data_IF_206207838926
#
_entry.id   IF_206207838926
#
_cell.length_a   1.000
_cell.length_b   1.000
_cell.length_c   1.000
_cell.angle_alpha   90.00
_cell.angle_beta   90.00
_cell.angle_gamma   90.00
#
_symmetry.space_group_name_H-M   'P 1'
#
loop_
_entity.id
_entity.type
_entity.pdbx_description
1 polymer ?
#
# COMPACT_ATOMS: atom_id res chain seq x y z
N UNK A 1 35.58 -4.26 -36.30
CA UNK A 1 36.90 -5.27 -36.02
C UNK A 1 36.60 -5.69 -34.54
N UNK A 2 35.92 -7.30 -33.96
CA UNK A 2 35.80 -8.22 -35.04
C UNK A 2 36.90 -8.99 -35.31
N UNK A 3 38.08 -10.03 -35.06
CA UNK A 3 37.01 -11.20 -33.94
C UNK A 3 37.71 -11.29 -32.92
N UNK A 4 37.95 -12.42 -32.07
CA UNK A 4 37.46 -13.54 -32.40
C UNK A 4 37.24 -15.07 -31.50
N UNK A 5 36.72 -16.07 -31.93
CA UNK A 5 36.08 -17.46 -31.16
C UNK A 5 36.75 -17.87 -30.37
N UNK A 6 36.32 -18.38 -29.05
CA UNK A 6 36.77 -19.65 -29.01
C UNK A 6 35.27 -20.80 -29.21
N UNK A 7 35.70 -21.73 -29.27
CA UNK A 7 34.53 -23.30 -29.67
C UNK A 7 34.07 -23.73 -28.18
N UNK A 8 32.84 -24.68 -28.57
CA UNK A 8 32.24 -26.10 -28.03
C UNK A 8 32.35 -26.90 -27.03
N UNK A 9 31.77 -27.18 -26.26
CA UNK A 9 31.47 -28.32 -26.20
C UNK A 9 29.80 -29.00 -25.97
N UNK A 10 30.13 -29.80 -26.91
CA UNK A 10 28.62 -30.21 -27.13
C UNK A 10 27.76 -31.41 -26.45
N UNK A 11 26.44 -31.22 -26.02
CA UNK A 11 25.58 -32.31 -25.70
C UNK A 11 26.15 -33.58 -26.07
N UNK A 12 24.91 -35.16 -25.12
CA UNK A 12 24.15 -35.91 -25.53
C UNK A 12 23.31 -36.10 -24.46
N UNK A 13 22.02 -35.62 -24.85
CA UNK A 13 20.65 -36.37 -24.78
C UNK A 13 19.71 -37.00 -23.59
N UNK A 14 18.29 -36.51 -23.86
CA UNK A 14 17.41 -37.57 -22.92
C UNK A 14 16.83 -36.62 -22.04
N UNK A 15 15.33 -36.18 -22.14
CA UNK A 15 14.53 -36.39 -23.06
C UNK A 15 13.39 -35.30 -22.94
N UNK A 16 13.09 -34.80 -24.13
CA UNK A 16 12.13 -33.87 -23.62
C UNK A 16 10.05 -34.77 -23.91
N UNK A 17 9.52 -34.11 -23.00
CA UNK A 17 8.19 -34.92 -22.78
C UNK A 17 7.28 -33.48 -22.96
N UNK A 18 6.67 -33.05 -23.90
CA UNK A 18 6.19 -32.07 -24.18
C UNK A 18 4.34 -32.82 -23.76
N UNK A 19 3.62 -32.30 -22.66
CA UNK A 19 2.37 -32.78 -22.35
C UNK A 19 1.15 -32.16 -23.20
N UNK A 20 0.86 -33.14 -24.27
CA UNK A 20 -0.05 -32.52 -25.50
C UNK A 20 -1.53 -33.15 -24.28
N UNK A 21 -2.53 -32.43 -24.31
CA UNK A 21 -3.39 -32.55 -23.65
C UNK A 21 -4.28 -33.49 -24.38
N UNK A 22 -4.72 -34.16 -23.85
CA UNK A 22 -5.86 -35.52 -24.18
C UNK A 22 -7.21 -35.56 -23.66
N UNK A 23 -8.29 -35.10 -24.24
CA UNK A 23 -9.58 -34.76 -24.12
C UNK A 23 -10.63 -36.00 -23.03
N UNK A 24 -9.81 -37.40 -23.61
CA UNK A 24 -10.98 -38.19 -22.97
C UNK A 24 -10.63 -38.30 -21.54
N UNK A 25 -9.94 -37.98 -20.81
CA UNK A 25 -9.98 -38.20 -18.94
C UNK A 25 -10.55 -37.74 -17.77
N UNK A 26 -11.59 -36.97 -18.34
CA UNK A 26 -12.66 -36.14 -18.02
C UNK A 26 -13.50 -37.04 -16.65
N UNK A 27 -13.06 -37.92 -15.92
CA UNK A 27 -14.25 -38.61 -14.93
C UNK A 27 -13.62 -39.29 -13.80
N UNK A 28 -12.98 -38.90 -12.85
CA UNK A 28 -12.84 -40.08 -11.74
C UNK A 28 -12.35 -38.67 -10.34
N UNK A 29 -12.99 -38.43 -9.76
CA UNK A 29 -12.84 -38.00 -8.26
C UNK A 29 -12.14 -39.34 -7.61
N UNK A 30 -11.53 -38.90 -6.66
CA UNK A 30 -11.12 -40.19 -5.61
C UNK A 30 -9.46 -40.79 -6.13
N UNK A 31 -8.61 -39.60 -5.51
CA UNK A 31 -7.39 -39.48 -5.29
C UNK A 31 -6.87 -38.76 -4.74
N UNK A 32 -6.41 -38.05 -3.62
CA UNK A 32 -5.64 -37.55 -2.92
C UNK A 32 -4.66 -37.54 -1.62
N UNK A 33 -3.51 -37.40 -1.68
CA UNK A 33 -3.14 -38.36 -0.95
C UNK A 33 -3.39 -38.22 0.84
N UNK A 34 -3.14 -39.38 1.47
CA UNK A 34 -3.60 -39.28 2.73
C UNK A 34 -1.99 -38.55 3.57
N UNK A 35 -2.65 -37.45 3.73
CA UNK A 35 -1.88 -36.62 4.80
C UNK A 35 -3.21 -35.27 5.36
N UNK A 36 -4.10 -34.93 4.49
CA UNK A 36 -4.46 -33.91 4.75
C UNK A 36 -5.80 -33.66 5.85
N UNK A 37 -5.76 -34.74 6.58
CA UNK A 37 -6.94 -34.95 7.88
C UNK A 37 -6.74 -34.18 8.87
N UNK A 38 -6.74 -33.28 8.97
CA UNK A 38 -6.67 -32.60 10.32
C UNK A 38 -7.72 -31.50 10.64
N UNK A 39 -8.04 -31.12 9.54
CA UNK A 39 -9.56 -29.75 9.64
C UNK A 39 -10.64 -30.15 9.13
N UNK A 40 -11.94 -31.29 9.77
CA UNK A 40 -12.96 -30.77 10.25
C UNK A 40 -13.53 -30.34 11.64
N UNK A 41 -14.45 -29.21 10.89
CA UNK A 41 -15.33 -28.93 12.61
C UNK A 41 -15.14 -27.16 12.91
N UNK A 42 -15.60 -26.20 11.71
CA UNK A 42 -15.67 -25.49 11.94
C UNK A 42 -17.17 -24.60 11.24
N UNK A 43 -18.67 -24.86 11.62
CA UNK A 43 -19.81 -24.71 10.63
C UNK A 43 -19.80 -23.19 10.90
N UNK A 44 -19.64 -22.71 9.82
CA UNK A 44 -19.53 -21.51 9.32
C UNK A 44 -20.75 -21.58 8.43
N UNK A 45 -21.86 -20.92 9.09
CA UNK A 45 -22.96 -20.62 8.72
C UNK A 45 -23.25 -19.95 6.90
N UNK A 46 -23.26 -20.52 5.91
CA UNK A 46 -23.49 -20.55 4.83
C UNK A 46 -24.04 -18.69 4.69
N UNK A 47 -23.53 -17.58 4.78
CA UNK A 47 -24.10 -16.44 4.54
C UNK A 47 -24.57 -16.29 3.23
N UNK A 48 -25.99 -16.30 3.56
CA UNK A 48 -26.70 -16.47 2.11
C UNK A 48 -26.87 -14.44 1.82
N UNK A 49 -26.77 -14.22 1.06
CA UNK A 49 -26.50 -12.72 0.33
C UNK A 49 -28.02 -12.51 0.44
N UNK A 50 -28.35 -12.19 1.58
CA UNK A 50 -30.61 -11.36 1.05
C UNK A 50 -30.46 -10.30 0.97
N UNK A 51 -31.33 -9.84 -0.06
CA UNK A 51 -32.64 -8.77 -0.13
C UNK A 51 -32.07 -7.48 0.04
N UNK A 52 -32.05 -6.22 -0.63
CA UNK A 52 -31.82 -4.59 -0.04
C UNK A 52 -33.58 -4.69 0.66
N UNK A 53 -33.69 -4.89 1.75
CA UNK A 53 -34.73 -4.64 2.80
C UNK A 53 -34.09 -3.82 4.01
N UNK A 54 -34.19 -2.31 4.78
CA UNK A 54 -34.03 -1.46 5.13
C UNK A 54 -33.78 -2.57 6.72
N UNK A 55 -32.46 -2.43 6.22
CA UNK A 55 -31.47 -3.38 7.70
C UNK A 55 -31.59 -2.76 8.75
N UNK A 56 -32.08 -3.82 10.17
CA UNK A 56 -32.51 -4.06 11.55
C UNK A 56 -30.89 -4.29 11.95
N UNK A 57 -31.02 -2.60 12.55
CA UNK A 57 -29.84 -3.27 13.71
C UNK A 57 -29.46 -4.08 14.56
N UNK A 58 -28.94 -5.12 14.50
CA UNK A 58 -29.21 -6.30 15.60
C UNK A 58 -29.35 -5.75 16.89
N UNK A 59 -30.42 -6.23 17.33
CA UNK A 59 -31.06 -5.46 18.97
C UNK A 59 -29.51 -5.47 19.81
N UNK A 60 -28.96 -5.09 20.02
CA UNK A 60 -27.65 -5.34 21.33
C UNK A 60 -26.48 -4.51 20.95
N UNK A 61 -26.63 -3.99 19.38
CA UNK A 61 -25.04 -3.33 19.02
C UNK A 61 -25.06 -2.08 19.99
N UNK A 62 -23.93 -1.91 20.89
CA UNK A 62 -23.41 -0.87 21.58
C UNK A 62 -22.97 0.21 20.39
N UNK A 63 -23.96 1.66 20.69
CA UNK A 63 -23.03 2.69 19.80
C UNK A 63 -21.60 3.01 20.31
N UNK A 64 -20.45 2.64 19.56
CA UNK A 64 -18.85 3.26 20.04
C UNK A 64 -19.02 4.66 20.06
N UNK A 65 -18.16 4.52 20.92
CA UNK A 65 -18.37 5.84 21.68
C UNK A 65 -16.59 6.72 22.09
N UNK A 66 -15.91 5.22 21.76
CA UNK A 66 -14.03 5.60 21.65
C UNK A 66 -13.89 7.31 20.73
N UNK A 67 -12.49 7.54 20.77
CA UNK A 67 -11.73 8.71 20.42
C UNK A 67 -12.05 8.11 18.60
N UNK A 68 -12.09 7.10 18.32
CA UNK A 68 -12.40 6.07 16.86
C UNK A 68 -13.87 6.78 16.10
N UNK A 69 -15.13 7.16 17.10
CA UNK A 69 -15.95 7.80 16.91
C UNK A 69 -16.50 9.20 16.44
N UNK A 70 -15.74 9.50 15.59
CA UNK A 70 -15.91 10.65 14.81
C UNK A 70 -16.61 11.25 13.95
N UNK A 71 -17.10 12.13 13.42
CA UNK A 71 -17.87 12.35 11.86
C UNK A 71 -17.03 13.88 11.39
N UNK A 72 -17.34 13.75 10.41
CA UNK A 72 -16.09 14.63 8.90
C UNK A 72 -16.76 16.25 9.46
N UNK A 73 -17.83 16.53 9.83
CA UNK A 73 -18.10 18.51 10.38
C UNK A 73 -17.48 18.70 11.41
N UNK A 74 -17.11 17.67 12.76
CA UNK A 74 -16.24 17.52 14.04
C UNK A 74 -14.30 17.50 13.50
N UNK A 75 -14.23 16.92 12.80
CA UNK A 75 -13.15 17.06 12.13
C UNK A 75 -12.97 18.37 11.26
N UNK A 76 -13.62 18.79 10.62
CA UNK A 76 -13.60 20.07 10.15
C UNK A 76 -13.62 20.98 10.84
N UNK A 77 -13.65 21.18 12.13
CA UNK A 77 -13.46 22.42 13.18
C UNK A 77 -12.41 21.82 14.21
N UNK A 78 -11.60 20.90 13.98
CA UNK A 78 -10.51 21.05 14.81
C UNK A 78 -9.23 20.36 14.10
N UNK A 79 -7.95 21.26 14.81
CA UNK A 79 -6.41 20.79 13.89
C UNK A 79 -5.79 19.78 14.78
N UNK A 80 -6.60 19.37 15.81
CA UNK A 80 -5.57 18.01 16.78
C UNK A 80 -5.01 16.75 16.12
N UNK A 81 -5.61 16.67 15.05
CA UNK A 81 -5.65 15.61 13.93
C UNK A 81 -4.24 16.36 13.00
N UNK A 82 -3.90 17.19 13.11
CA UNK A 82 -2.58 17.66 12.39
C UNK A 82 -1.46 17.76 13.13
N UNK A 83 -0.44 17.25 12.90
CA UNK A 83 0.87 17.72 13.36
C UNK A 83 2.14 17.79 13.04
N UNK A 84 2.64 19.07 12.75
CA UNK A 84 2.97 20.12 12.42
C UNK A 84 4.80 19.17 12.64
N UNK A 85 5.57 18.99 12.05
CA UNK A 85 7.34 18.43 12.25
C UNK A 85 7.77 19.92 12.68
N UNK A 86 8.62 19.50 13.20
CA UNK A 86 9.29 20.28 14.09
C UNK A 86 10.72 20.52 13.13
N UNK A 87 11.15 21.84 14.08
CA UNK A 87 12.62 22.31 12.70
C UNK A 87 13.57 21.45 13.36
N UNK A 88 13.65 21.26 14.40
CA UNK A 88 14.79 19.61 15.08
C UNK A 88 14.48 18.34 14.33
N UNK A 89 13.00 17.78 14.40
CA UNK A 89 12.96 16.52 13.46
C UNK A 89 12.87 16.49 12.19
N UNK A 90 13.27 18.07 11.68
CA UNK A 90 13.75 18.33 10.11
C UNK A 90 15.23 18.14 9.82
N UNK A 91 15.80 18.50 10.78
CA UNK A 91 17.32 18.47 10.89
C UNK A 91 17.67 16.61 11.23
N UNK A 92 17.05 15.76 12.03
CA UNK A 92 17.08 14.58 12.42
C UNK A 92 16.62 13.91 10.66
N UNK A 93 15.68 14.20 9.79
CA UNK A 93 15.73 13.78 8.81
C UNK A 93 16.45 13.57 8.18
N UNK A 94 17.03 15.37 7.72
CA UNK A 94 17.98 15.49 7.06
C UNK A 94 19.43 14.53 7.23
N UNK A 95 20.06 14.71 8.36
CA UNK A 95 20.82 13.73 9.30
C UNK A 95 20.91 12.05 8.86
N UNK A 96 19.65 11.98 8.97
CA UNK A 96 19.37 9.97 8.86
C UNK A 96 19.71 10.10 7.14
N UNK A 97 18.58 10.63 5.95
CA UNK A 97 19.20 10.50 4.63
C UNK A 97 20.83 10.54 4.49
N UNK A 98 21.48 11.94 4.82
CA UNK A 98 22.90 12.16 4.55
C UNK A 98 23.91 10.95 5.27
N UNK A 99 23.56 10.01 6.50
CA UNK A 99 24.04 9.22 6.72
C UNK A 99 23.96 7.42 6.17
N UNK A 100 22.75 7.84 5.41
CA UNK A 100 22.43 6.47 4.49
C UNK A 100 23.65 6.78 3.32
N UNK A 101 23.13 8.19 2.54
CA UNK A 101 24.20 8.54 1.59
C UNK A 101 25.89 7.99 1.91
N UNK A 102 25.98 8.46 2.92
CA UNK A 102 27.85 7.88 3.28
C UNK A 102 28.00 6.62 3.23
N UNK A 103 26.91 5.48 3.76
CA UNK A 103 27.51 4.22 3.46
C UNK A 103 26.88 3.46 2.35
N UNK A 104 25.99 4.32 1.10
CA UNK A 104 26.29 3.72 0.11
C UNK A 104 24.71 3.24 0.33
N UNK A 105 23.78 3.34 0.93
CA UNK A 105 22.50 2.89 1.57
C UNK A 105 21.64 3.29 0.82
N UNK A 106 20.71 2.77 0.49
CA UNK A 106 19.71 3.45 -0.30
C UNK A 106 17.91 2.26 0.29
N UNK A 107 16.87 2.84 -0.55
CA UNK A 107 15.62 1.88 -0.15
C UNK A 107 15.16 0.63 -1.68
N UNK A 108 14.94 -0.46 -1.05
CA UNK A 108 14.95 -0.71 0.59
C UNK A 108 15.70 -1.68 1.19
N UNK A 109 16.56 -1.18 0.85
CA UNK A 109 18.03 -2.15 1.80
C UNK A 109 18.73 -1.13 3.02
N UNK A 110 17.81 -1.25 3.52
CA UNK A 110 18.23 -0.44 5.42
C UNK A 110 17.18 -0.93 6.31
N UNK A 111 17.46 -0.64 7.34
CA UNK A 111 16.13 -0.78 8.40
C UNK A 111 16.11 0.42 9.68
N UNK A 112 15.53 0.28 10.67
CA UNK A 112 15.32 1.67 11.56
C UNK A 112 16.21 2.06 12.25
N UNK A 113 17.58 0.88 12.70
CA UNK A 113 18.56 0.91 13.11
C UNK A 113 19.42 1.96 12.07
N UNK A 114 19.31 2.31 10.70
CA UNK A 114 20.02 2.93 9.89
C UNK A 114 19.51 3.94 9.62
N UNK A 115 18.56 4.26 9.91
CA UNK A 115 17.57 5.24 9.90
C UNK A 115 17.32 6.01 11.16
N UNK A 116 18.53 6.44 11.87
CA UNK A 116 17.99 6.84 13.37
C UNK A 116 17.34 8.16 13.30
N UNK A 117 16.09 8.03 14.14
CA UNK A 117 15.62 9.32 14.78
C UNK A 117 15.89 9.62 16.23
N UNK A 118 16.96 10.40 17.11
CA UNK A 118 17.13 10.71 18.10
C UNK A 118 15.67 10.77 19.08
N UNK A 119 15.05 12.13 18.52
CA UNK A 119 13.99 12.75 19.51
C UNK A 119 12.67 12.42 18.64
N UNK A 120 12.98 12.17 17.43
CA UNK A 120 11.58 12.48 16.75
C UNK A 120 10.80 11.22 16.66
N UNK A 121 11.93 9.77 16.86
CA UNK A 121 11.04 8.63 17.05
C UNK A 121 9.64 8.68 18.01
N UNK A 122 9.73 9.46 19.25
CA UNK A 122 9.24 9.71 20.25
C UNK A 122 7.92 10.15 19.76
N UNK A 123 7.89 11.39 18.80
CA UNK A 123 6.85 12.02 18.27
C UNK A 123 5.92 10.69 17.30
N UNK A 124 6.91 10.14 16.31
CA UNK A 124 5.90 8.75 15.87
C UNK A 124 5.74 7.71 16.59
N UNK A 125 6.29 7.62 17.91
CA UNK A 125 5.30 6.58 18.86
C UNK A 125 4.35 7.16 19.02
N UNK A 126 4.08 8.26 19.59
CA UNK A 126 2.61 9.22 19.73
C UNK A 126 2.01 9.14 18.45
N UNK A 127 2.24 9.20 17.33
CA UNK A 127 1.43 9.06 16.06
C UNK A 127 0.45 7.58 15.84
N UNK A 128 2.00 6.53 16.16
CA UNK A 128 1.21 5.43 16.65
C UNK A 128 0.32 4.77 17.13
N UNK A 129 0.24 5.20 18.38
CA UNK A 129 -0.76 5.28 19.24
C UNK A 129 -2.19 6.10 19.37
N UNK A 130 -1.84 6.94 18.51
CA UNK A 130 -2.91 7.94 17.72
C UNK A 130 -3.79 6.95 16.21
N UNK A 131 -3.21 6.10 16.15
CA UNK A 131 -3.21 5.20 14.99
C UNK A 131 -4.45 3.86 15.59
N UNK A 132 -3.34 3.49 16.36
CA UNK A 132 -4.06 2.51 17.25
C UNK A 132 -5.22 2.59 18.11
N UNK A 133 -5.17 3.50 19.21
CA UNK A 133 -5.95 4.01 20.53
C UNK A 133 -6.44 4.50 20.30
N UNK A 134 -6.36 5.89 19.13
CA UNK A 134 -6.89 7.45 19.02
C UNK A 134 -7.87 7.29 18.37
N UNK A 135 -7.83 8.53 17.05
CA UNK A 135 -8.84 8.63 15.94
C UNK A 135 -8.76 7.69 14.68
N UNK A 136 -7.98 6.78 14.72
CA UNK A 136 -7.41 6.08 13.65
C UNK A 136 -6.61 6.55 12.19
N UNK A 137 -6.16 8.39 12.88
CA UNK A 137 -5.84 8.85 11.13
C UNK A 137 -5.18 10.09 11.97
N UNK A 138 -4.08 10.31 11.35
CA UNK A 138 -3.01 11.46 11.75
C UNK A 138 -2.36 12.28 10.33
N UNK A 139 -2.38 13.40 10.11
CA UNK A 139 -1.76 14.29 9.41
C UNK A 139 -0.32 14.53 9.87
N UNK A 140 0.92 14.57 9.62
CA UNK A 140 2.06 14.71 9.48
C UNK A 140 1.98 15.89 8.54
N UNK A 141 2.39 16.99 9.35
CA UNK A 141 2.58 18.49 7.66
C UNK A 141 4.03 18.87 7.94
N UNK A 142 4.86 19.63 6.95
CA UNK A 142 6.02 20.27 6.88
C UNK A 142 7.08 19.73 6.59
N UNK A 143 6.94 18.35 6.08
CA UNK A 143 8.12 17.63 4.79
C UNK A 143 8.26 18.29 4.08
N UNK A 144 9.92 19.40 4.20
CA UNK A 144 10.05 19.76 3.16
C UNK A 144 10.79 19.06 2.01
N UNK A 145 9.35 18.43 0.89
CA UNK A 145 9.71 17.79 0.02
C UNK A 145 10.68 18.35 -0.85
N UNK A 146 10.80 19.29 -1.43
CA UNK A 146 11.37 20.21 -2.73
C UNK A 146 13.45 20.29 -1.80
N UNK A 147 13.20 19.64 -1.03
CA UNK A 147 14.91 19.36 -0.73
C UNK A 147 15.44 18.33 -1.56
N UNK A 148 14.64 17.00 -1.84
CA UNK A 148 14.91 15.62 -1.40
C UNK A 148 14.61 15.59 -3.50
N UNK A 149 15.84 14.94 -3.42
CA UNK A 149 15.90 13.75 -4.84
C UNK A 149 14.34 12.60 -4.69
N UNK A 150 13.93 12.12 -6.03
CA UNK A 150 12.95 10.77 -5.16
C UNK A 150 13.13 9.65 -4.63
N UNK A 151 14.43 9.52 -4.93
CA UNK A 151 15.33 8.01 -4.35
C UNK A 151 15.42 8.40 -2.94
N UNK A 152 15.93 9.97 -2.38
CA UNK A 152 16.22 10.26 -1.09
C UNK A 152 14.28 10.29 -0.61
N UNK A 153 13.05 10.76 -1.24
CA UNK A 153 11.96 10.88 -0.83
C UNK A 153 11.32 9.17 -0.09
N UNK A 154 11.89 7.93 -1.60
CA UNK A 154 11.46 6.92 -1.29
C UNK A 154 12.05 6.49 -0.50
N UNK A 155 12.94 6.64 0.06
CA UNK A 155 14.09 6.44 1.36
C UNK A 155 14.12 7.03 2.69
N UNK A 156 13.41 8.68 2.57
CA UNK A 156 12.94 9.02 4.12
C UNK A 156 11.65 8.17 4.21
N UNK A 157 10.42 8.15 3.40
CA UNK A 157 9.13 7.12 3.56
C UNK A 157 9.54 6.25 4.31
N UNK A 158 10.59 5.31 3.95
CA UNK A 158 10.54 3.98 4.20
C UNK A 158 11.21 3.92 5.44
N UNK A 159 12.10 5.41 5.66
CA UNK A 159 12.72 5.38 7.50
C UNK A 159 11.52 5.63 8.28
N UNK A 160 10.73 6.54 7.83
CA UNK A 160 9.49 6.81 8.58
C UNK A 160 8.48 5.73 9.02
N UNK A 161 8.65 4.45 7.58
CA UNK A 161 7.88 3.21 7.65
C UNK A 161 8.41 2.62 9.40
N UNK A 162 9.42 2.35 8.93
CA UNK A 162 10.07 1.23 9.95
C UNK A 162 10.19 1.70 11.25
N UNK A 163 9.63 2.88 11.33
CA UNK A 163 9.65 3.72 13.01
C UNK A 163 8.11 3.21 13.49
N UNK A 164 7.25 3.27 12.53
CA UNK A 164 5.69 3.04 12.29
C UNK A 164 5.35 1.37 12.70
N UNK A 165 5.93 0.80 11.89
CA UNK A 165 6.21 -0.45 12.07
C UNK A 165 6.81 -1.37 10.66
N UNK A 166 6.52 -2.80 10.70
CA UNK A 166 6.52 -3.18 9.73
C UNK A 166 5.82 -3.09 8.41
N UNK A 167 6.62 -2.92 7.21
CA UNK A 167 6.13 -2.79 6.08
C UNK A 167 5.45 -4.09 5.34
N UNK A 168 4.33 -4.16 4.56
CA UNK A 168 3.55 -5.25 3.64
C UNK A 168 4.15 -5.55 2.28
N UNK A 169 4.03 -6.14 1.37
CA UNK A 169 3.73 -5.56 0.21
C UNK A 169 2.12 -5.86 -0.33
N UNK A 170 2.24 -4.57 -1.26
CA UNK A 170 0.75 -4.14 -1.94
C UNK A 170 0.34 -5.15 -2.79
N UNK A 171 0.96 -6.26 -3.28
CA UNK A 171 0.41 -7.02 -4.73
C UNK A 171 1.57 -8.29 -4.74
N UNK A 172 1.35 -9.16 -5.13
CA UNK A 172 1.34 -10.28 -5.15
C UNK A 172 3.05 -10.21 -6.46
N UNK A 173 3.46 -9.23 -6.56
CA UNK A 173 5.06 -8.36 -7.59
C UNK A 173 6.07 -8.20 -6.55
N UNK A 174 5.11 -8.07 -4.95
CA UNK A 174 6.38 -7.76 -3.87
C UNK A 174 6.32 -5.89 -4.24
N UNK A 175 5.77 -5.30 -4.58
CA UNK A 175 6.01 -3.82 -4.35
C UNK A 175 5.46 -3.29 -3.19
N UNK A 176 6.67 -2.71 -2.35
CA UNK A 176 6.81 -2.02 -1.13
C UNK A 176 5.77 -0.43 -1.06
N UNK A 177 6.57 -0.14 -1.81
CA UNK A 177 6.07 1.51 -1.90
C UNK A 177 4.91 1.36 -3.30
N UNK A 178 4.10 1.53 -3.90
CA UNK A 178 3.25 2.32 -4.42
C UNK A 178 3.41 3.45 -5.04
N UNK A 179 3.59 3.81 -6.39
CA UNK A 179 3.37 5.15 -6.54
C UNK A 179 1.75 5.87 -7.04
N UNK A 180 1.50 6.52 -6.66
CA UNK A 180 0.20 7.45 -6.86
C UNK A 180 0.11 8.29 -7.94
N UNK A 181 0.01 8.15 -9.63
CA UNK A 181 0.29 9.53 -10.00
C UNK A 181 -0.81 9.07 -10.82
N UNK A 182 -1.59 9.70 -12.06
CA UNK A 182 -2.99 9.73 -12.79
C UNK A 182 -1.84 9.58 -14.11
N UNK A 183 -1.80 8.13 -14.49
CA UNK A 183 -1.06 7.75 -15.33
C UNK A 183 -1.75 7.72 -16.96
N UNK A 184 -3.37 7.93 -16.84
CA UNK A 184 -4.14 8.16 -17.69
C UNK A 184 -4.27 9.58 -18.39
N UNK A 185 -3.06 10.51 -18.08
CA UNK A 185 -2.45 11.67 -19.06
C UNK A 185 -1.22 11.66 -19.73
N UNK A 186 -0.65 9.82 -19.44
CA UNK A 186 0.43 9.87 -19.79
C UNK A 186 0.58 9.08 -21.55
N UNK A 187 -0.85 8.53 -21.95
CA UNK A 187 -1.47 7.57 -22.67
C UNK A 187 -2.28 8.82 -23.23
N UNK A 188 -1.61 9.59 -24.24
CA UNK A 188 -2.55 10.61 -25.25
C UNK A 188 -3.23 9.52 -26.40
N UNK A 189 -4.83 9.27 -26.34
CA UNK A 189 -5.29 8.11 -27.19
C UNK A 189 -4.95 7.11 -27.20
N UNK A 190 -4.78 6.42 -25.77
CA UNK A 190 -5.33 5.31 -25.32
C UNK A 190 -6.22 5.09 -25.37
N UNK A 191 -7.50 4.08 -25.78
CA UNK A 191 -8.74 3.79 -25.76
C UNK A 191 -8.71 3.21 -24.20
N UNK A 192 -9.71 3.41 -23.53
CA UNK A 192 -10.14 2.29 -22.11
C UNK A 192 -9.66 0.97 -22.91
N UNK A 193 -8.93 0.34 -22.07
CA UNK A 193 -8.70 -1.01 -21.96
C UNK A 193 -10.20 -1.21 -21.47
N UNK A 194 -11.15 -1.89 -22.10
CA UNK A 194 -12.08 -2.52 -22.09
C UNK A 194 -12.06 -4.18 -21.43
N UNK A 195 -11.44 -4.17 -20.55
CA UNK A 195 -11.10 -4.99 -19.23
C UNK A 195 -13.17 -4.84 -18.86
N UNK A 196 -13.81 -6.17 -19.08
CA UNK A 196 -15.21 -6.32 -18.97
C UNK A 196 -15.67 -5.98 -17.90
N UNK A 197 -16.41 -4.39 -18.15
CA UNK A 197 -17.71 -4.03 -17.20
C UNK A 197 -18.12 -5.30 -16.06
N UNK A 198 -18.28 -6.35 -15.86
CA UNK A 198 -18.36 -6.93 -15.36
C UNK A 198 -17.05 -7.56 -14.11
N UNK A 199 -15.80 -7.00 -14.31
CA UNK A 199 -14.62 -7.27 -13.13
C UNK A 199 -14.30 -5.65 -13.03
N UNK A 200 -15.21 -4.79 -12.17
CA UNK A 200 -15.24 -3.57 -11.65
C UNK A 200 -13.98 -3.09 -10.96
N UNK A 201 -13.27 -2.34 -11.89
CA UNK A 201 -11.78 -1.28 -11.43
C UNK A 201 -11.34 -1.81 -9.96
N UNK A 202 -9.98 -2.38 -9.84
CA UNK A 202 -9.72 -2.10 -8.28
C UNK A 202 -9.41 -1.00 -7.83
N UNK A 203 -9.42 -1.08 -6.71
CA UNK A 203 -8.74 0.10 -6.01
C UNK A 203 -7.41 0.59 -6.37
N UNK A 204 -6.54 -0.28 -6.94
CA UNK A 204 -5.51 -0.18 -7.75
C UNK A 204 -5.43 0.98 -8.99
N UNK A 205 -6.73 0.64 -9.83
CA UNK A 205 -6.21 1.09 -10.90
C UNK A 205 -7.67 2.41 -10.92
N UNK A 206 -8.12 2.41 -9.57
CA UNK A 206 -8.83 3.62 -9.65
C UNK A 206 -7.40 4.86 -9.16
N UNK A 207 -6.89 4.78 -8.14
CA UNK A 207 -5.81 5.13 -7.45
C UNK A 207 -4.35 5.85 -8.45
N UNK A 208 -4.69 4.93 -9.45
CA UNK A 208 -3.85 5.63 -10.92
C UNK A 208 -4.65 6.68 -12.06
N UNK A 209 -5.93 7.10 -11.53
CA UNK A 209 -6.63 7.95 -11.71
C UNK A 209 -7.28 9.01 -11.72
N UNK A 210 -7.78 9.76 -12.34
CA UNK A 210 -8.78 11.24 -11.83
C UNK A 210 -10.17 10.91 -10.89
N UNK A 211 -10.40 9.61 -11.56
CA UNK A 211 -11.96 9.68 -10.93
C UNK A 211 -12.11 8.75 -9.32
N UNK A 212 -13.31 9.05 -9.14
CA UNK A 212 -13.52 8.81 -7.71
C UNK A 212 -13.52 7.67 -6.92
N UNK A 213 -12.51 7.16 -6.18
CA UNK A 213 -11.75 6.67 -5.15
C UNK A 213 -13.09 6.02 -4.30
N UNK A 214 -13.40 4.94 -4.43
CA UNK A 214 -14.59 4.25 -3.46
C UNK A 214 -13.79 3.94 -1.87
N UNK A 215 -15.07 4.52 -0.54
CA UNK A 215 -14.49 3.93 0.55
C UNK A 215 -14.27 2.47 0.60
N UNK A 216 -12.45 1.89 0.83
CA UNK A 216 -12.36 0.55 1.51
C UNK A 216 -11.62 1.08 2.50
N UNK A 217 -11.12 -0.49 3.24
CA UNK A 217 -9.87 -1.04 4.12
C UNK A 217 -9.09 -1.84 3.46
N UNK A 218 -7.74 -0.83 3.50
CA UNK A 218 -6.51 -2.15 3.19
C UNK A 218 -6.45 -3.09 3.66
N UNK A 219 -5.57 -4.65 3.61
CA UNK A 219 -5.39 -5.11 4.24
C UNK A 219 -3.86 -5.48 4.89
N UNK A 220 -4.00 -4.38 5.34
CA UNK A 220 -2.91 -3.69 6.84
C UNK A 220 -3.48 -2.94 8.04
N UNK A 221 -2.56 -2.58 9.24
CA UNK A 221 -3.16 -2.02 10.49
C UNK A 221 -3.28 -0.54 9.95
N UNK A 222 -1.84 0.16 8.85
CA UNK A 222 -1.89 1.41 8.64
C UNK A 222 -1.39 1.62 7.16
N UNK A 223 -2.41 2.48 6.90
CA UNK A 223 -1.74 3.34 5.13
C UNK A 223 -1.31 4.24 5.57
N UNK A 224 -0.13 4.65 4.90
CA UNK A 224 0.45 5.90 4.95
C UNK A 224 0.59 6.72 3.82
N UNK A 225 0.85 7.98 3.14
CA UNK A 225 0.72 8.50 2.05
C UNK A 225 1.67 9.71 2.50
N UNK A 226 2.63 9.59 1.62
CA UNK A 226 3.38 11.11 1.32
C UNK A 226 3.18 11.93 -0.19
N UNK A 227 2.91 13.52 0.54
CA UNK A 227 2.35 14.39 -0.97
C UNK A 227 3.78 14.33 -1.54
N UNK A 228 4.19 13.66 -2.75
CA UNK A 228 5.32 14.56 -3.07
C UNK A 228 5.14 15.69 -3.93
N UNK A 229 3.58 15.74 -4.92
CA UNK A 229 3.54 16.94 -5.55
C UNK A 229 1.64 16.91 -5.75
N UNK A 230 1.68 17.95 -5.07
CA UNK A 230 0.24 18.80 -5.10
C UNK A 230 -0.90 18.56 -6.54
N UNK A 231 -1.88 17.43 -6.81
CA UNK A 231 -2.63 17.46 -8.06
C UNK A 231 -2.80 18.88 -8.79
N UNK A 232 -3.16 19.20 -9.97
CA UNK A 232 -3.39 20.29 -10.54
C UNK A 232 -4.38 20.22 -10.18
N UNK A 233 -4.89 21.84 -9.58
CA UNK A 233 -6.59 22.32 -9.46
C UNK A 233 -7.03 22.29 -10.05
N UNK A 234 -8.46 22.14 -10.73
CA UNK A 234 -9.69 22.68 -11.36
C UNK A 234 -9.83 24.37 -10.95
N UNK A 235 -10.03 25.40 -11.64
CA UNK A 235 -10.58 26.48 -11.00
C UNK A 235 -11.48 26.41 -10.12
N UNK A 236 -12.61 25.60 -10.49
CA UNK A 236 -14.04 25.80 -9.65
C UNK A 236 -13.67 24.53 -9.03
N UNK A 237 -12.81 24.35 -8.16
CA UNK A 237 -13.06 23.08 -7.00
C UNK A 237 -11.54 23.33 -5.69
N UNK A 238 -11.17 23.80 -5.93
CA UNK A 238 -10.14 24.71 -4.69
C UNK A 238 -11.00 25.22 -3.59
N UNK A 239 -11.15 24.91 -2.56
CA UNK A 239 -11.42 25.55 -1.04
C UNK A 239 -9.54 25.27 -0.67
N UNK A 240 -9.22 27.03 -0.30
CA UNK A 240 -7.98 26.45 -0.24
C UNK A 240 -7.82 26.18 1.97
N UNK A 241 -7.17 24.97 2.09
CA UNK A 241 -7.14 24.88 2.52
C UNK A 241 -5.67 24.97 3.29
N UNK A 242 -5.51 26.19 3.90
CA UNK A 242 -4.55 27.09 5.00
C UNK A 242 -3.36 26.25 5.74
#
# INVERSE_FOLDING_TARGET
MMSDHFREAVSPRRGGMACREDPARARRRDQCPEGARAWRGFDLPRLVWQDRRRGTIPRGAAMITGPEAWLGREMERSTEWIRSLSPRAITELDAAIDGLKQRGLAWPHFGRSDFPLPTFSRDLSSVLHELEEGRGFVLLRGIPVDRYTEGELKSLYWGLGAHLGAARYQNVQGELIGEVRDENRLYGEVKEMSMDAKLGRSSRSKARSSGPLRFHTDRCDVVSLLCVRKAPCPSSRCTRAS
#
